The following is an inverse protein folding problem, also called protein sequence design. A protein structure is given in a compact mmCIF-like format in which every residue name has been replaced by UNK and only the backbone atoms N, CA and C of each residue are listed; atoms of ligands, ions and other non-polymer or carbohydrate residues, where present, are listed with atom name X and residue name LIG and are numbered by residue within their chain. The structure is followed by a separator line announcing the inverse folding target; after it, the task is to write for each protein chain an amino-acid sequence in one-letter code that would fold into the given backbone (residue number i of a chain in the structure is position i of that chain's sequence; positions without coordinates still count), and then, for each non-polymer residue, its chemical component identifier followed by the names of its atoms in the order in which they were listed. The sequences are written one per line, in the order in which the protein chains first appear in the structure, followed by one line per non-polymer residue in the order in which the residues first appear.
data_IF_806701150447
#
_entry.id   IF_806701150447
#
_cell.length_a   1.000
_cell.length_b   1.000
_cell.length_c   1.000
_cell.angle_alpha   90.00
_cell.angle_beta   90.00
_cell.angle_gamma   90.00
#
_symmetry.space_group_name_H-M   'P 1'
#
loop_
_entity.id
_entity.type
_entity.pdbx_description
1 polymer ?
#
# COMPACT_ATOMS: atom_id res chain seq x y z
N UNK A 1 -13.47 49.29 11.84
CA UNK A 1 -14.66 50.09 11.31
C UNK A 1 -15.19 49.53 10.50
N UNK A 2 -16.92 49.08 10.39
CA UNK A 2 -18.13 48.53 9.50
C UNK A 2 -18.36 47.01 9.36
N UNK A 3 -18.20 46.20 9.77
CA UNK A 3 -19.62 45.86 9.99
C UNK A 3 -20.10 45.60 8.77
N UNK A 4 -21.22 44.59 8.57
CA UNK A 4 -22.38 44.29 8.34
C UNK A 4 -22.56 42.66 7.82
N UNK A 5 -23.20 41.88 8.07
CA UNK A 5 -24.50 41.31 8.88
C UNK A 5 -25.27 41.34 7.05
N UNK A 6 -25.96 39.46 7.18
CA UNK A 6 -26.98 39.30 7.01
C UNK A 6 -27.87 38.61 5.90
N UNK A 7 -28.52 37.54 5.66
CA UNK A 7 -29.52 37.18 6.53
C UNK A 7 -29.93 36.22 5.59
N UNK A 8 -30.32 34.79 6.14
CA UNK A 8 -31.46 34.49 5.79
C UNK A 8 -32.26 34.23 5.22
N UNK A 9 -32.92 32.49 4.01
CA UNK A 9 -34.30 32.40 3.98
C UNK A 9 -34.41 31.44 3.94
N UNK A 10 -35.06 30.39 4.90
CA UNK A 10 -35.86 29.29 5.03
C UNK A 10 -37.01 29.26 4.05
N UNK A 11 -37.63 27.79 3.57
CA UNK A 11 -39.01 27.69 3.50
C UNK A 11 -38.41 26.08 2.73
N UNK A 12 -39.33 24.94 3.33
CA UNK A 12 -39.83 24.35 3.90
C UNK A 12 -41.41 23.94 3.15
N UNK A 13 -42.05 23.16 2.98
CA UNK A 13 -43.01 22.40 2.30
C UNK A 13 -42.70 20.95 1.83
N UNK A 14 -43.11 19.96 2.61
CA UNK A 14 -44.35 19.41 3.12
C UNK A 14 -45.64 18.62 2.04
N UNK A 15 -45.10 17.17 2.24
CA UNK A 15 -47.08 16.68 2.16
C UNK A 15 -47.10 15.89 0.90
N UNK A 16 -47.21 14.32 1.11
CA UNK A 16 -48.10 13.68 0.82
C UNK A 16 -47.89 12.23 0.20
N UNK A 17 -48.40 11.06 0.75
CA UNK A 17 -48.98 10.45 0.74
C UNK A 17 -49.77 9.97 0.34
N UNK A 18 -49.50 8.31 0.33
CA UNK A 18 -51.00 8.18 -0.25
C UNK A 18 -50.67 6.36 -1.20
N UNK A 19 -51.15 4.98 -0.67
CA UNK A 19 -51.33 4.25 0.07
C UNK A 19 -51.93 2.96 -0.60
N UNK A 20 -51.47 1.46 -0.31
CA UNK A 20 -52.73 0.49 0.15
C UNK A 20 -52.70 -0.07 -1.72
N UNK A 21 -52.70 -1.25 -1.57
CA UNK A 21 -52.99 -2.31 -1.17
C UNK A 21 -52.99 -3.42 -2.10
N UNK A 22 -52.45 -4.61 -1.35
CA UNK A 22 -53.08 -5.65 -0.61
C UNK A 22 -53.10 -7.30 -1.42
N UNK A 23 -53.01 -8.15 -1.27
CA UNK A 23 -53.59 -9.19 -0.76
C UNK A 23 -53.28 -10.14 -1.86
N UNK A 24 -52.88 -11.43 -1.78
CA UNK A 24 -53.47 -12.83 -0.95
C UNK A 24 -52.50 -14.13 -0.34
N UNK A 25 -52.59 -14.78 0.28
CA UNK A 25 -52.45 -16.03 0.28
C UNK A 25 -52.48 -17.35 -0.70
N UNK A 26 -51.66 -17.83 -0.26
CA UNK A 26 -52.20 -19.76 0.13
C UNK A 26 -50.86 -20.57 0.20
N UNK A 27 -51.01 -21.20 1.65
CA UNK A 27 -50.15 -22.13 1.94
C UNK A 27 -50.31 -23.25 1.10
N UNK A 28 -49.62 -24.47 0.82
CA UNK A 28 -49.88 -26.03 1.54
C UNK A 28 -48.55 -26.59 1.07
N UNK A 29 -48.28 -27.08 2.59
CA UNK A 29 -47.63 -28.26 2.75
C UNK A 29 -47.60 -29.39 1.91
N UNK A 30 -46.32 -30.48 1.85
CA UNK A 30 -46.79 -32.33 1.95
C UNK A 30 -45.40 -32.77 2.13
N UNK A 31 -44.53 -33.38 2.98
CA UNK A 31 -44.13 -34.61 2.70
C UNK A 31 -42.85 -34.91 1.98
N UNK A 32 -41.96 -35.77 2.55
CA UNK A 32 -40.95 -36.77 1.95
C UNK A 32 -41.70 -38.35 2.13
N UNK A 33 -41.03 -38.68 1.25
CA UNK A 33 -40.09 -39.74 2.35
C UNK A 33 -38.77 -40.50 1.61
N UNK A 34 -38.21 -41.02 2.35
CA UNK A 34 -36.70 -41.59 2.51
C UNK A 34 -36.91 -42.57 1.09
N UNK A 35 -35.97 -43.33 0.48
CA UNK A 35 -35.24 -44.10 0.76
C UNK A 35 -34.22 -44.58 -0.69
N UNK A 36 -32.76 -45.20 0.06
CA UNK A 36 -32.51 -46.26 -0.39
C UNK A 36 -31.15 -45.42 -1.51
N UNK A 37 -29.74 -46.01 -0.56
CA UNK A 37 -28.23 -46.36 -0.88
C UNK A 37 -28.01 -46.55 -2.30
N UNK A 38 -27.00 -46.45 -3.02
CA UNK A 38 -26.08 -47.30 -3.61
C UNK A 38 -24.74 -46.03 -3.80
N UNK A 39 -23.23 -46.69 -3.26
CA UNK A 39 -22.45 -46.21 -3.34
C UNK A 39 -21.55 -46.63 -5.03
N UNK A 40 -21.26 -45.58 -5.74
CA UNK A 40 -20.66 -45.91 -7.31
C UNK A 40 -19.19 -44.98 -6.84
N UNK A 41 -17.94 -45.44 -6.64
CA UNK A 41 -16.94 -44.67 -6.82
C UNK A 41 -16.84 -44.31 -7.96
N UNK A 42 -16.72 -42.57 -8.63
CA UNK A 42 -15.65 -42.42 -9.79
C UNK A 42 -14.62 -41.27 -9.51
N UNK A 43 -13.42 -42.01 -9.74
CA UNK A 43 -12.12 -41.51 -9.83
C UNK A 43 -12.64 -40.35 -10.75
N UNK A 44 -12.27 -38.92 -10.63
CA UNK A 44 -11.93 -37.67 -11.06
C UNK A 44 -10.68 -36.93 -11.35
N UNK A 45 -10.20 -37.13 -12.46
CA UNK A 45 -9.17 -37.09 -13.09
C UNK A 45 -8.71 -35.37 -12.98
N UNK A 46 -7.96 -34.95 -12.11
CA UNK A 46 -7.91 -33.45 -11.89
C UNK A 46 -7.14 -33.27 -13.47
N UNK A 47 -7.76 -32.22 -14.51
CA UNK A 47 -6.74 -32.32 -15.90
C UNK A 47 -6.48 -30.59 -15.23
N UNK A 48 -5.00 -30.92 -14.72
CA UNK A 48 -4.38 -29.13 -14.99
C UNK A 48 -4.93 -28.13 -16.26
N UNK A 49 -5.69 -27.82 -16.27
CA UNK A 49 -5.64 -26.61 -17.35
C UNK A 49 -4.82 -25.38 -17.54
N UNK A 50 -3.56 -25.82 -18.06
CA UNK A 50 -2.98 -24.62 -18.22
C UNK A 50 -3.41 -23.66 -19.41
N UNK A 51 -3.01 -22.84 -19.10
CA UNK A 51 -4.50 -21.81 -19.51
C UNK A 51 -2.98 -20.74 -20.40
N UNK A 52 -3.12 -20.83 -21.51
CA UNK A 52 -2.27 -20.80 -22.58
C UNK A 52 -2.44 -19.33 -22.64
N UNK A 53 -1.31 -19.17 -22.49
CA UNK A 53 -0.50 -17.77 -23.00
C UNK A 53 -1.03 -17.32 -24.23
N UNK A 54 -2.33 -16.24 -24.44
CA UNK A 54 -2.91 -15.89 -25.44
C UNK A 54 -1.76 -15.04 -26.10
N UNK A 55 -1.00 -15.30 -27.30
CA UNK A 55 0.27 -14.77 -28.01
C UNK A 55 -0.60 -13.23 -28.31
N UNK A 56 0.07 -11.88 -28.02
CA UNK A 56 -0.96 -10.96 -28.30
C UNK A 56 0.12 -10.26 -29.44
N UNK A 57 -0.73 -10.19 -30.08
CA UNK A 57 -0.09 -9.76 -31.61
C UNK A 57 -0.50 -8.51 -31.78
N UNK A 58 1.28 -7.81 -30.87
CA UNK A 58 1.46 -6.24 -31.19
C UNK A 58 1.64 -5.95 -32.58
N UNK A 59 0.41 -6.29 -33.35
CA UNK A 59 0.79 -5.17 -34.85
C UNK A 59 2.17 -4.72 -35.06
N UNK A 60 3.34 -4.82 -34.18
CA UNK A 60 4.50 -4.49 -34.01
C UNK A 60 5.13 -3.06 -33.52
N UNK A 61 3.98 -2.21 -32.84
CA UNK A 61 4.27 -1.42 -32.10
C UNK A 61 4.92 -1.48 -31.05
N UNK A 62 5.97 -0.90 -30.89
CA UNK A 62 6.59 -0.77 -29.33
C UNK A 62 6.42 0.55 -28.15
N UNK A 63 5.96 0.06 -26.68
CA UNK A 63 5.49 0.85 -26.04
C UNK A 63 6.62 1.78 -25.19
N UNK A 64 6.42 3.17 -25.06
CA UNK A 64 7.48 3.44 -24.24
C UNK A 64 7.04 3.93 -22.92
N UNK A 65 7.37 3.20 -21.72
CA UNK A 65 7.02 3.50 -20.44
C UNK A 65 7.93 4.14 -19.64
N UNK A 66 7.51 5.41 -19.12
CA UNK A 66 8.03 6.39 -18.16
C UNK A 66 7.88 5.64 -16.74
N UNK A 67 9.00 5.53 -15.34
CA UNK A 67 8.95 5.14 -14.63
C UNK A 67 9.78 5.96 -13.71
N UNK A 68 8.93 6.69 -12.64
CA UNK A 68 9.40 7.52 -11.67
C UNK A 68 9.14 6.79 -10.24
N UNK A 69 10.63 6.28 -10.23
CA UNK A 69 11.10 6.07 -8.89
C UNK A 69 10.84 6.94 -7.29
N UNK A 70 10.47 7.40 -6.59
CA UNK A 70 11.04 8.24 -5.50
C UNK A 70 12.15 8.47 -4.61
N UNK A 71 12.68 7.38 -4.80
CA UNK A 71 14.05 6.59 -4.28
C UNK A 71 14.97 5.10 -4.07
N UNK A 72 15.80 4.93 -3.86
CA UNK A 72 16.05 3.84 -4.09
C UNK A 72 16.00 3.53 -2.72
N UNK A 73 15.03 2.03 -2.40
CA UNK A 73 15.86 1.01 -1.62
C UNK A 73 14.78 -0.03 -1.99
N UNK A 74 15.11 -1.44 -1.21
CA UNK A 74 14.93 -2.75 -1.50
C UNK A 74 13.04 -3.09 -2.00
N UNK A 75 12.10 -1.95 -0.71
CA UNK A 75 10.66 -1.83 -1.51
C UNK A 75 10.33 -1.64 -2.79
N UNK A 76 10.98 -0.84 -3.24
CA UNK A 76 10.57 0.41 -4.84
C UNK A 76 11.32 -0.51 -5.66
N UNK A 77 12.43 -0.57 -5.28
CA UNK A 77 13.33 -1.55 -6.55
C UNK A 77 12.46 -2.98 -6.74
N UNK A 78 12.00 -3.55 -6.06
CA UNK A 78 11.47 -4.93 -5.86
C UNK A 78 10.21 -4.71 -6.66
N UNK A 79 9.33 -3.50 -6.30
CA UNK A 79 8.16 -3.35 -7.14
C UNK A 79 8.53 -2.83 -8.42
N UNK A 80 9.32 -2.14 -8.75
CA UNK A 80 9.82 -1.55 -10.27
C UNK A 80 10.15 -2.84 -11.09
N UNK A 81 11.21 -4.07 -10.14
CA UNK A 81 11.41 -4.82 -10.98
C UNK A 81 10.22 -5.86 -11.17
N UNK A 82 9.22 -6.30 -10.31
CA UNK A 82 8.32 -7.01 -10.85
C UNK A 82 7.42 -6.51 -11.86
N UNK A 83 7.32 -4.93 -11.95
CA UNK A 83 6.75 -4.16 -12.85
C UNK A 83 7.31 -4.42 -14.08
N UNK A 84 7.91 -4.25 -14.69
CA UNK A 84 9.31 -4.31 -15.83
C UNK A 84 9.05 -6.19 -16.03
N UNK A 85 9.16 -7.13 -15.48
CA UNK A 85 9.14 -8.36 -15.86
C UNK A 85 8.09 -9.00 -15.92
N UNK A 86 6.52 -8.05 -15.71
CA UNK A 86 5.37 -8.47 -15.92
C UNK A 86 5.23 -7.85 -17.30
N UNK A 87 5.44 -6.78 -17.60
CA UNK A 87 5.43 -6.41 -18.97
C UNK A 87 6.26 -7.09 -19.67
N UNK A 88 7.43 -7.18 -19.40
CA UNK A 88 8.41 -8.07 -20.79
C UNK A 88 7.75 -9.18 -20.52
N UNK A 89 7.56 -9.93 -19.52
CA UNK A 89 6.25 -11.47 -20.23
C UNK A 89 5.83 -11.14 -21.30
N UNK A 90 4.65 -10.18 -21.53
CA UNK A 90 3.75 -9.74 -22.19
C UNK A 90 3.95 -9.72 -23.64
N UNK A 91 4.97 -8.13 -23.53
CA UNK A 91 5.01 -7.31 -24.39
C UNK A 91 6.62 -8.11 -25.53
N UNK A 92 7.64 -8.84 -24.77
CA UNK A 92 9.18 -9.44 -25.16
C UNK A 92 9.65 -7.66 -24.88
N UNK A 93 10.19 -7.41 -26.36
CA UNK A 93 10.91 -6.70 -26.53
C UNK A 93 10.51 -5.28 -27.72
N UNK A 94 8.68 -5.74 -27.39
CA UNK A 94 8.04 -4.34 -27.79
C UNK A 94 7.73 -3.40 -26.96
N UNK A 95 8.73 -3.21 -25.73
CA UNK A 95 7.95 -2.48 -24.45
C UNK A 95 9.65 -1.57 -23.99
N UNK A 96 9.41 -0.35 -23.54
CA UNK A 96 10.76 -0.13 -23.33
C UNK A 96 10.37 0.61 -22.30
N UNK A 97 11.68 0.84 -21.00
CA UNK A 97 11.30 1.70 -19.51
C UNK A 97 12.27 2.63 -19.70
N UNK A 98 12.00 3.39 -19.21
CA UNK A 98 12.79 4.68 -19.15
C UNK A 98 12.67 5.19 -17.41
N UNK A 99 13.39 4.44 -16.80
CA UNK A 99 13.31 4.27 -15.11
C UNK A 99 14.62 5.31 -15.00
N UNK A 100 13.72 6.98 -14.03
CA UNK A 100 14.57 7.79 -13.19
C UNK A 100 14.10 7.65 -11.81
N UNK A 101 15.23 7.71 -11.26
CA UNK A 101 14.95 7.57 -9.92
C UNK A 101 15.13 9.65 -9.41
N UNK A 102 14.04 10.06 -8.45
CA UNK A 102 14.16 11.38 -7.78
C UNK A 102 15.10 11.96 -6.59
N UNK A 103 15.56 10.77 -5.77
CA UNK A 103 16.30 10.57 -5.16
C UNK A 103 15.80 11.40 -3.93
N UNK A 104 14.62 11.07 -3.69
CA UNK A 104 13.53 11.54 -2.44
C UNK A 104 13.07 12.91 -2.39
N UNK A 105 13.28 13.51 -3.68
CA UNK A 105 12.93 14.77 -3.62
C UNK A 105 11.66 14.84 -4.88
N UNK A 106 10.48 15.41 -4.31
CA UNK A 106 8.97 15.43 -4.72
C UNK A 106 9.22 16.65 -6.24
N UNK A 107 10.36 17.44 -5.96
CA UNK A 107 10.28 18.53 -6.83
C UNK A 107 10.65 17.77 -7.89
N UNK A 108 11.87 16.71 -7.85
CA UNK A 108 12.62 15.71 -9.49
C UNK A 108 11.59 15.24 -9.58
N UNK A 109 10.76 14.66 -8.82
CA UNK A 109 9.49 13.50 -9.43
C UNK A 109 8.47 14.27 -10.42
N UNK A 110 8.27 15.68 -10.37
CA UNK A 110 7.33 16.89 -11.03
C UNK A 110 8.57 16.78 -12.39
N UNK A 111 9.64 17.28 -12.36
CA UNK A 111 10.25 16.86 -13.49
C UNK A 111 10.81 16.09 -14.50
N UNK A 112 11.05 14.71 -13.99
CA UNK A 112 10.68 13.77 -14.44
C UNK A 112 9.50 13.07 -15.60
N UNK A 113 8.24 13.36 -14.50
CA UNK A 113 7.18 13.55 -15.02
C UNK A 113 7.24 14.68 -16.76
N UNK A 114 7.33 15.83 -16.49
CA UNK A 114 7.34 16.66 -17.10
C UNK A 114 8.47 16.14 -18.93
N UNK A 115 9.23 15.43 -18.29
CA UNK A 115 10.04 14.77 -19.45
C UNK A 115 9.52 13.63 -19.95
N UNK A 116 8.66 12.72 -19.61
CA UNK A 116 7.75 11.61 -19.55
C UNK A 116 7.19 12.14 -20.97
N UNK A 117 5.90 13.29 -20.21
CA UNK A 117 4.82 13.77 -20.76
C UNK A 117 5.54 14.01 -22.24
N UNK A 118 6.42 15.02 -22.18
CA UNK A 118 7.35 15.84 -23.50
C UNK A 118 7.71 14.67 -24.81
N UNK A 119 8.22 13.41 -24.16
CA UNK A 119 8.54 12.00 -24.76
C UNK A 119 7.27 11.66 -25.37
N UNK A 120 5.88 11.56 -24.79
CA UNK A 120 4.52 10.96 -25.03
C UNK A 120 4.75 9.92 -25.32
N UNK A 121 5.26 9.08 -23.60
CA UNK A 121 5.55 7.78 -22.96
C UNK A 121 3.47 7.66 -23.18
N UNK A 122 3.29 5.93 -23.76
CA UNK A 122 2.54 5.48 -23.69
C UNK A 122 2.25 5.61 -22.24
N UNK A 123 2.66 5.01 -20.81
CA UNK A 123 2.23 5.03 -19.65
C UNK A 123 3.18 5.32 -18.73
N UNK A 124 2.83 6.03 -17.85
CA UNK A 124 3.71 6.54 -16.61
C UNK A 124 3.49 5.09 -15.50
N UNK A 125 4.49 4.63 -14.79
CA UNK A 125 4.70 4.23 -13.39
C UNK A 125 5.42 5.25 -12.23
N UNK A 126 3.81 5.64 -11.11
CA UNK A 126 4.11 6.47 -10.64
C UNK A 126 4.82 5.20 -9.09
N UNK A 127 6.09 5.39 -8.61
CA UNK A 127 6.37 4.62 -7.64
C UNK A 127 6.46 5.65 -6.58
N UNK A 128 5.84 5.19 -5.41
CA UNK A 128 5.53 5.61 -3.96
C UNK A 128 4.92 6.89 -4.55
N UNK A 129 4.24 7.40 -3.29
CA UNK A 129 3.07 8.23 -2.76
C UNK A 129 3.55 9.52 -3.59
N UNK A 130 4.89 10.32 -3.10
CA UNK A 130 5.41 11.14 -4.25
C UNK A 130 5.52 11.39 -5.16
N UNK A 131 5.32 9.93 -5.90
CA UNK A 131 5.84 9.84 -7.61
C UNK A 131 4.26 10.15 -8.21
N UNK A 132 3.34 9.23 -7.50
CA UNK A 132 1.87 9.43 -7.54
C UNK A 132 1.22 10.86 -7.68
N UNK A 133 1.55 11.53 -6.91
CA UNK A 133 1.25 12.96 -6.43
C UNK A 133 1.86 13.72 -7.82
N UNK A 134 2.84 13.56 -7.92
CA UNK A 134 3.75 14.15 -9.04
C UNK A 134 3.16 13.72 -10.69
N UNK A 135 2.94 12.66 -10.78
CA UNK A 135 1.98 11.97 -12.27
C UNK A 135 0.60 12.68 -12.19
N UNK A 136 0.07 12.87 -11.71
CA UNK A 136 -1.33 13.16 -11.16
C UNK A 136 -1.31 14.99 -11.42
N UNK A 137 -0.42 15.42 -10.99
CA UNK A 137 -0.14 16.90 -11.24
C UNK A 137 0.27 17.49 -12.82
N UNK A 138 1.15 16.34 -13.56
CA UNK A 138 1.35 16.43 -14.09
C UNK A 138 1.12 16.23 -15.68
N UNK A 139 -0.15 15.57 -15.74
CA UNK A 139 -0.78 14.99 -17.06
C UNK A 139 -1.92 14.41 -16.56
N UNK A 140 -3.11 14.62 -17.45
CA UNK A 140 -4.14 14.46 -17.97
C UNK A 140 -4.80 13.63 -18.58
N UNK A 141 -3.93 12.79 -19.79
CA UNK A 141 -4.30 12.23 -20.53
C UNK A 141 -3.19 10.73 -20.62
N UNK A 142 -1.96 10.74 -19.96
CA UNK A 142 -1.35 9.41 -20.26
C UNK A 142 -1.81 8.77 -18.99
N UNK A 143 -1.95 7.72 -19.09
CA UNK A 143 -1.95 6.43 -18.36
C UNK A 143 -1.07 6.57 -17.47
N UNK A 144 -1.72 6.55 -16.07
CA UNK A 144 -0.77 6.40 -14.47
C UNK A 144 -1.23 5.18 -13.68
N UNK A 145 -0.40 4.69 -13.78
CA UNK A 145 -0.27 3.46 -12.88
C UNK A 145 0.42 3.46 -11.48
N UNK A 146 0.22 3.87 -10.44
CA UNK A 146 0.79 3.65 -8.93
C UNK A 146 1.09 2.50 -8.91
N UNK A 147 2.58 2.71 -7.65
CA UNK A 147 2.50 1.36 -6.90
C UNK A 147 3.66 1.89 -6.13
N UNK A 148 3.37 0.80 -4.57
CA UNK A 148 4.18 1.41 -3.15
C UNK A 148 3.58 2.49 -2.69
N UNK A 149 1.92 2.91 -3.54
CA UNK A 149 1.35 4.17 -3.08
C UNK A 149 0.31 3.64 -1.78
N UNK A 150 0.01 4.27 -0.48
CA UNK A 150 -0.38 3.69 0.57
C UNK A 150 -1.83 4.00 0.49
N UNK A 151 -2.61 4.97 0.36
CA UNK A 151 -3.80 5.32 0.64
C UNK A 151 -3.73 6.54 -0.60
N UNK A 152 -4.87 6.29 -1.80
CA UNK A 152 -4.82 7.47 -2.91
C UNK A 152 -6.14 8.61 -2.46
N UNK A 153 -6.92 8.19 -1.56
CA UNK A 153 -7.74 9.17 -1.29
C UNK A 153 -6.71 10.13 -0.82
N UNK A 154 -6.03 9.94 0.79
CA UNK A 154 -5.39 10.57 1.21
C UNK A 154 -3.94 11.56 0.39
N UNK A 155 -2.98 10.31 -1.01
CA UNK A 155 -2.71 10.58 -1.26
C UNK A 155 -2.53 12.00 -2.64
N UNK A 156 -4.20 11.94 -3.18
CA UNK A 156 -5.05 12.28 -4.09
C UNK A 156 -5.84 13.80 -3.92
N UNK A 157 -5.81 13.76 -2.46
CA UNK A 157 -6.85 14.69 -1.76
C UNK A 157 -8.09 14.14 -2.20
N UNK A 158 -8.89 13.29 -2.56
CA UNK A 158 -10.04 12.40 -2.74
C UNK A 158 -11.12 12.22 -1.64
N UNK A 159 -12.00 13.24 -1.40
CA UNK A 159 -13.28 12.88 -0.55
C UNK A 159 -13.81 11.68 -1.35
N UNK A 160 -14.18 10.95 0.11
CA UNK A 160 -15.10 9.52 0.51
C UNK A 160 -14.16 8.63 -0.75
N UNK A 161 -12.98 8.47 -0.92
CA UNK A 161 -12.67 7.83 -1.92
C UNK A 161 -13.45 5.79 -1.84
N UNK A 162 -13.76 5.74 -2.90
CA UNK A 162 -14.60 4.46 -2.70
C UNK A 162 -13.75 3.22 -3.63
N UNK A 163 -12.39 3.34 -4.02
CA UNK A 163 -11.27 2.27 -3.96
C UNK A 163 -11.25 2.84 -5.98
N UNK A 164 -11.67 3.96 -6.58
CA UNK A 164 -11.68 3.69 -8.01
C UNK A 164 -11.27 5.21 -8.00
N UNK A 165 -10.31 5.56 -8.56
CA UNK A 165 -9.40 7.28 -8.80
C UNK A 165 -9.97 7.71 -9.75
N UNK A 166 -10.04 6.85 -10.98
CA UNK A 166 -11.02 7.49 -12.40
C UNK A 166 -10.15 7.87 -13.44
N UNK A 167 -10.35 8.46 -14.23
CA UNK A 167 -9.23 9.63 -15.18
C UNK A 167 -8.62 9.10 -15.99
N UNK A 168 -7.42 9.15 -15.69
CA UNK A 168 -6.43 8.49 -16.44
C UNK A 168 -5.25 7.89 -14.93
N UNK A 169 -6.01 7.38 -13.68
CA UNK A 169 -5.02 7.13 -12.52
C UNK A 169 -5.65 5.63 -11.77
N UNK A 170 -5.01 4.61 -12.01
CA UNK A 170 -5.66 3.64 -11.27
C UNK A 170 -4.16 3.08 -10.72
N UNK A 171 -3.61 1.81 -10.16
CA UNK A 171 -2.51 0.87 -9.76
C UNK A 171 -3.26 0.63 -8.24
N UNK A 172 -1.84 -0.52 -7.66
CA UNK A 172 -1.80 -0.96 -6.60
C UNK A 172 -1.73 -0.34 -5.41
N UNK A 173 -1.65 -0.45 -4.01
CA UNK A 173 -1.59 -0.14 -2.63
C UNK A 173 -0.86 -1.21 -2.45
N UNK A 174 -0.19 -0.33 -0.75
CA UNK A 174 1.15 -1.01 -0.34
C UNK A 174 0.59 -1.48 1.35
N UNK A 175 -0.47 -0.83 1.70
CA UNK A 175 -1.33 -0.77 2.86
C UNK A 175 -1.85 -2.28 3.17
N UNK A 176 -0.27 -2.20 4.73
CA UNK A 176 -0.57 -3.54 5.24
C UNK A 176 -1.23 -3.43 6.21
N UNK A 177 -2.69 -4.75 6.85
CA UNK A 177 -3.68 -3.79 7.60
C UNK A 177 -2.53 -3.45 8.94
N UNK A 178 -2.65 -2.20 9.79
CA UNK A 178 -2.43 -1.49 10.47
C UNK A 178 -2.94 -2.22 12.07
N UNK A 179 -4.08 -2.24 12.17
CA UNK A 179 -4.99 -3.21 12.89
C UNK A 179 -3.73 -4.76 13.56
N UNK A 180 -3.77 -5.08 12.13
CA UNK A 180 -2.45 -6.12 12.30
C UNK A 180 -1.31 -5.80 12.96
N UNK A 181 -0.63 -5.23 12.40
CA UNK A 181 0.55 -4.49 12.93
C UNK A 181 0.31 -3.81 14.23
N UNK A 182 -0.26 -3.67 14.90
CA UNK A 182 -0.97 -3.33 16.52
C UNK A 182 -0.92 -4.20 17.02
N UNK A 183 -1.81 -5.54 16.97
CA UNK A 183 -1.81 -6.43 17.51
C UNK A 183 -0.30 -7.07 17.60
N UNK A 184 0.19 -7.30 16.30
CA UNK A 184 1.76 -7.72 16.32
C UNK A 184 3.09 -6.91 17.37
N UNK A 185 2.80 -6.04 17.52
CA UNK A 185 3.23 -4.86 18.12
C UNK A 185 2.73 -5.74 19.58
N UNK A 186 1.56 -5.79 20.14
CA UNK A 186 0.34 -6.13 21.39
C UNK A 186 1.45 -7.66 21.58
N UNK A 187 1.76 -8.58 20.85
CA UNK A 187 2.19 -9.46 20.68
C UNK A 187 3.34 -10.11 21.41
N UNK A 188 4.05 -9.15 20.63
CA UNK A 188 5.99 -8.82 20.78
C UNK A 188 5.94 -8.19 22.34
N UNK A 189 5.51 -7.32 22.45
CA UNK A 189 6.00 -6.10 23.55
C UNK A 189 4.45 -6.07 24.50
N UNK A 190 3.82 -6.87 24.90
CA UNK A 190 2.56 -6.66 25.76
C UNK A 190 2.91 -5.95 27.20
N UNK A 191 4.33 -5.80 27.58
CA UNK A 191 4.75 -4.95 28.88
C UNK A 191 4.91 -3.51 28.40
N UNK A 192 5.41 -3.14 27.27
CA UNK A 192 5.48 -1.93 26.75
C UNK A 192 4.58 -0.57 27.35
N UNK A 193 4.93 0.57 27.18
CA UNK A 193 4.27 1.27 28.26
C UNK A 193 4.03 2.09 26.76
N UNK A 194 5.19 2.93 26.61
CA UNK A 194 5.09 3.88 25.67
C UNK A 194 5.81 3.36 24.15
N UNK A 195 5.17 3.68 23.12
CA UNK A 195 5.69 3.38 21.36
C UNK A 195 5.67 4.68 21.07
N UNK A 196 7.22 4.49 20.56
CA UNK A 196 7.70 5.98 19.55
C UNK A 196 6.95 5.89 18.26
N UNK A 197 6.35 6.62 17.39
CA UNK A 197 6.22 6.79 16.68
C UNK A 197 6.82 7.72 15.48
N UNK A 198 7.80 7.00 14.73
CA UNK A 198 9.26 7.48 13.95
C UNK A 198 8.76 8.00 12.42
N UNK A 199 8.48 8.89 12.16
CA UNK A 199 8.17 9.10 10.74
C UNK A 199 9.02 10.64 9.82
N UNK A 200 8.93 10.65 8.50
CA UNK A 200 8.78 11.43 8.12
C UNK A 200 7.63 12.53 7.78
N UNK A 201 7.79 13.42 8.50
CA UNK A 201 6.44 14.47 8.13
C UNK A 201 6.40 14.91 6.88
N UNK A 202 6.79 14.62 5.77
CA UNK A 202 7.17 14.97 4.33
C UNK A 202 6.02 13.97 3.68
N UNK A 203 6.13 12.58 4.31
CA UNK A 203 5.73 11.77 3.62
C UNK A 203 4.00 11.57 4.06
N UNK A 204 3.16 11.93 3.13
CA UNK A 204 1.73 11.62 3.58
C UNK A 204 1.61 10.20 3.32
N UNK A 205 1.64 9.04 3.22
CA UNK A 205 1.64 8.31 3.52
C UNK A 205 2.16 7.61 5.01
N UNK A 206 3.39 8.17 5.67
CA UNK A 206 3.76 7.50 6.62
C UNK A 206 3.04 8.72 7.65
N UNK A 207 2.76 9.80 7.66
CA UNK A 207 1.60 10.30 8.45
C UNK A 207 0.26 9.72 8.55
N UNK A 208 -0.41 9.50 7.36
CA UNK A 208 -1.78 8.48 7.54
C UNK A 208 -1.79 7.39 8.52
N UNK A 209 -0.73 6.54 8.39
CA UNK A 209 -0.11 5.16 8.89
C UNK A 209 0.18 4.85 10.21
N UNK A 210 0.75 6.55 10.60
CA UNK A 210 0.94 7.11 12.35
C UNK A 210 -0.28 7.25 12.89
N UNK A 211 -0.96 8.07 12.26
CA UNK A 211 -2.09 8.54 13.04
C UNK A 211 -3.67 7.46 13.03
N UNK A 212 -3.15 6.12 12.36
CA UNK A 212 -4.12 5.35 12.04
C UNK A 212 -3.75 4.49 13.38
N UNK A 213 -2.65 3.95 13.23
CA UNK A 213 -1.77 2.79 14.12
C UNK A 213 -1.97 3.14 15.71
N UNK A 214 -1.85 4.95 15.46
CA UNK A 214 -1.61 5.23 16.99
C UNK A 214 -3.18 5.11 17.59
N UNK A 215 -4.61 5.10 17.09
CA UNK A 215 -5.76 5.03 17.41
C UNK A 215 -5.74 3.42 18.08
N UNK A 216 -5.30 2.43 17.05
CA UNK A 216 -5.45 1.02 17.74
C UNK A 216 -4.22 0.74 18.96
N UNK A 217 -2.83 0.97 18.85
CA UNK A 217 -2.41 0.90 19.86
C UNK A 217 -2.86 1.43 21.33
N UNK A 218 -3.56 3.12 20.93
CA UNK A 218 -4.04 3.23 22.39
C UNK A 218 -5.41 2.95 23.12
N UNK A 219 -5.67 1.85 21.89
CA UNK A 219 -6.60 0.93 22.48
C UNK A 219 -6.50 -0.34 23.25
N UNK A 220 -5.29 -0.88 22.76
CA UNK A 220 -4.77 -1.52 23.34
C UNK A 220 -3.58 -1.09 24.46
N UNK A 221 -4.01 0.14 24.76
CA UNK A 221 -3.48 0.31 26.23
C UNK A 221 -1.82 0.92 26.73
N UNK A 222 -1.55 1.33 25.15
CA UNK A 222 -0.49 2.35 24.59
C UNK A 222 -0.72 3.60 25.31
N UNK A 223 0.61 4.26 25.17
CA UNK A 223 1.21 5.92 25.32
C UNK A 223 2.00 6.14 24.09
N UNK A 224 1.52 6.18 22.38
CA UNK A 224 1.71 7.02 21.71
C UNK A 224 1.89 8.35 21.75
N UNK A 225 3.84 8.30 21.01
CA UNK A 225 4.09 9.65 20.90
C UNK A 225 5.35 9.93 19.51
N UNK A 226 4.61 11.17 18.90
CA UNK A 226 5.12 11.15 17.64
C UNK A 226 6.64 11.98 17.68
N UNK A 227 7.15 11.02 17.18
CA UNK A 227 8.26 11.39 16.67
C UNK A 227 8.64 11.81 14.92
N UNK A 228 8.59 13.45 14.62
CA UNK A 228 8.31 13.61 13.58
C UNK A 228 9.54 14.27 12.83
N UNK A 229 10.52 13.45 11.62
CA UNK A 229 11.32 14.51 10.99
C UNK A 229 11.02 14.91 10.13
N UNK A 230 11.71 16.00 9.07
CA UNK A 230 11.19 16.64 7.96
C UNK A 230 12.35 16.24 6.63
N UNK A 231 13.61 15.62 7.18
CA UNK A 231 14.09 15.09 5.92
C UNK A 231 15.09 14.09 6.90
N UNK A 232 15.84 13.40 5.81
CA UNK A 232 17.40 12.54 6.30
C UNK A 232 18.30 13.34 7.23
N UNK A 233 18.42 14.49 7.41
CA UNK A 233 19.28 15.50 7.98
C UNK A 233 18.51 15.37 9.49
N UNK A 234 17.93 15.18 9.60
CA UNK A 234 16.83 15.51 11.01
C UNK A 234 16.96 14.06 11.86
N UNK A 235 16.79 13.00 10.92
CA UNK A 235 16.47 12.06 11.01
C UNK A 235 17.35 11.31 12.64
N UNK A 236 18.45 11.32 12.51
CA UNK A 236 19.69 10.99 13.84
C UNK A 236 19.24 11.56 15.06
N UNK A 237 18.76 12.95 15.12
CA UNK A 237 18.20 13.82 16.24
C UNK A 237 17.20 13.07 16.63
N UNK A 238 15.80 12.93 16.08
CA UNK A 238 14.71 12.93 16.20
C UNK A 238 14.61 11.26 16.78
N UNK A 239 15.72 10.32 15.96
CA UNK A 239 15.55 8.91 16.25
C UNK A 239 16.10 8.87 17.72
N UNK A 240 17.06 9.36 18.00
CA UNK A 240 17.80 9.71 19.28
C UNK A 240 16.70 10.26 20.44
N UNK A 241 16.25 11.07 20.39
CA UNK A 241 14.96 11.57 21.21
C UNK A 241 13.85 10.30 21.25
N UNK A 242 13.52 9.74 20.25
CA UNK A 242 12.53 8.47 20.15
C UNK A 242 13.10 7.26 20.57
N UNK A 243 14.64 7.24 20.85
CA UNK A 243 14.93 5.76 21.77
C UNK A 243 15.31 6.13 22.84
N UNK A 244 15.29 7.71 23.36
CA UNK A 244 15.62 7.63 24.73
C UNK A 244 14.45 7.98 25.32
N UNK A 245 12.90 7.96 24.88
CA UNK A 245 11.82 8.24 25.70
C UNK A 245 10.92 6.78 25.37
N UNK A 246 10.75 6.17 24.37
CA UNK A 246 10.38 5.21 24.34
C UNK A 246 10.63 3.52 24.67
N UNK A 247 9.83 2.66 24.94
CA UNK A 247 9.97 1.03 24.87
C UNK A 247 10.27 0.48 23.64
N UNK A 248 9.14 1.11 22.54
CA UNK A 248 9.17 0.51 21.12
C UNK A 248 8.90 1.68 20.29
N UNK A 249 9.72 1.51 19.30
CA UNK A 249 9.46 2.61 18.20
C UNK A 249 8.93 1.90 17.51
N UNK A 250 7.75 2.42 16.27
CA UNK A 250 7.08 1.81 15.20
C UNK A 250 7.42 2.84 14.25
N UNK A 251 7.80 2.11 13.15
CA UNK A 251 8.24 2.82 12.06
C UNK A 251 7.27 2.25 11.25
N UNK A 252 6.71 3.56 10.26
CA UNK A 252 5.56 3.11 9.26
C UNK A 252 6.25 2.64 7.30
N UNK A 253 5.57 2.49 6.52
CA UNK A 253 6.18 2.28 5.16
C UNK A 253 6.80 4.01 5.16
N UNK A 254 7.89 4.57 5.58
CA UNK A 254 8.51 5.64 5.55
C UNK A 254 9.78 5.43 4.27
N UNK A 255 10.05 6.33 3.32
CA UNK A 255 10.56 5.83 2.30
C UNK A 255 12.10 6.33 2.63
N UNK A 256 12.00 7.55 3.52
CA UNK A 256 13.45 8.55 4.00
C UNK A 256 14.01 7.12 4.58
N UNK A 257 12.90 6.46 5.88
CA UNK A 257 13.89 5.64 6.70
C UNK A 257 14.26 4.39 6.08
N UNK A 258 13.78 4.08 5.28
CA UNK A 258 13.88 2.81 4.11
C UNK A 258 15.21 3.06 3.77
N UNK A 259 15.56 4.21 3.60
CA UNK A 259 16.66 4.70 2.78
C UNK A 259 17.67 4.80 3.45
N UNK A 260 17.77 5.11 4.77
CA UNK A 260 18.73 5.31 5.94
C UNK A 260 18.28 4.58 7.22
N UNK A 261 18.13 3.35 6.78
CA UNK A 261 18.09 2.14 8.52
C UNK A 261 19.48 2.28 9.00
N UNK A 262 20.40 2.09 8.87
CA UNK A 262 21.49 2.25 9.37
C UNK A 262 21.38 3.21 10.04
N UNK A 263 20.96 4.52 10.13
CA UNK A 263 20.81 5.36 11.25
C UNK A 263 20.49 4.73 12.15
N UNK A 264 18.95 4.56 12.41
CA UNK A 264 17.80 4.37 13.24
C UNK A 264 18.33 3.10 13.79
N UNK A 265 19.69 1.74 13.20
CA UNK A 265 19.98 0.77 13.47
C UNK A 265 20.83 1.46 15.03
N UNK A 266 21.78 1.78 14.38
CA UNK A 266 22.84 2.37 14.67
C UNK A 266 22.46 3.23 16.28
N UNK A 267 21.48 3.72 16.38
CA UNK A 267 20.97 4.48 17.55
C UNK A 267 20.70 3.50 18.58
N UNK A 268 18.91 3.05 17.71
CA UNK A 268 18.14 1.82 18.99
C UNK A 268 18.52 0.91 19.28
N UNK A 269 19.73 0.03 18.88
CA UNK A 269 20.71 -1.15 19.13
C UNK A 269 21.14 -0.76 20.04
N UNK A 270 22.29 0.10 20.24
CA UNK A 270 23.03 0.43 21.67
C UNK A 270 21.85 1.00 22.78
N UNK A 271 20.62 1.71 22.23
CA UNK A 271 20.02 2.14 23.53
C UNK A 271 19.01 0.87 23.89
N UNK A 272 19.67 -0.12 23.47
CA UNK A 272 17.89 -1.49 24.01
C UNK A 272 16.78 -1.38 23.72
N UNK A 273 16.44 -0.58 22.63
CA UNK A 273 14.96 -0.03 22.02
C UNK A 273 14.73 -0.88 21.07
N UNK A 274 13.28 -1.64 20.65
CA UNK A 274 13.40 -2.15 19.75
C UNK A 274 12.92 -1.65 18.86
N UNK A 275 12.81 -2.09 17.45
CA UNK A 275 11.71 -1.55 16.36
C UNK A 275 10.98 -2.19 15.39
N UNK A 276 9.72 -2.07 15.85
CA UNK A 276 8.98 -2.95 14.58
C UNK A 276 8.60 -1.95 13.13
N UNK A 277 8.72 -2.46 12.23
CA UNK A 277 8.53 -1.87 10.93
C UNK A 277 8.04 -2.31 10.61
N UNK A 278 7.00 -1.37 9.45
CA UNK A 278 5.94 -1.22 8.44
C UNK A 278 5.77 -2.13 7.04
N UNK A 279 7.50 -2.65 6.60
CA UNK A 279 8.25 -3.22 5.76
C UNK A 279 8.85 -4.03 6.18
N UNK A 280 9.21 -4.82 4.77
CA UNK A 280 10.26 -5.71 5.48
C UNK A 280 11.65 -5.22 5.10
N UNK A 281 12.17 -4.00 4.29
CA UNK A 281 13.45 -3.97 4.05
C UNK A 281 13.35 -2.69 5.16
N UNK A 282 12.75 -2.11 5.80
CA UNK A 282 13.42 -1.46 6.78
C UNK A 282 13.29 -2.45 8.17
N UNK A 283 12.45 -3.92 7.94
CA UNK A 283 12.71 -5.21 9.04
C UNK A 283 14.37 -5.26 9.17
N UNK A 284 14.51 -5.39 8.09
CA UNK A 284 15.98 -5.96 8.07
C UNK A 284 16.69 -5.02 7.99
N UNK A 285 16.70 -3.58 7.62
CA UNK A 285 17.28 -2.85 8.20
C UNK A 285 17.90 -2.13 9.67
N UNK A 286 16.52 -2.31 10.41
CA UNK A 286 16.99 -1.49 11.70
C UNK A 286 15.52 -2.41 12.56
N UNK A 287 14.50 -3.24 12.26
CA UNK A 287 13.59 -3.89 12.68
C UNK A 287 13.93 -5.16 13.56
N UNK A 288 13.13 -5.53 14.18
CA UNK A 288 12.84 -6.81 14.46
C UNK A 288 11.90 -7.62 14.04
N UNK A 289 10.54 -7.22 13.94
CA UNK A 289 9.16 -7.57 13.45
C UNK A 289 8.99 -6.83 11.87
N UNK A 290 8.12 -7.38 11.18
CA UNK A 290 6.99 -6.51 10.49
C UNK A 290 6.29 -7.47 10.04
N UNK A 291 4.40 -7.05 9.84
CA UNK A 291 3.36 -7.40 9.11
C UNK A 291 3.53 -6.82 8.00
N UNK A 292 3.99 -7.12 6.31
CA UNK A 292 4.49 -7.04 5.41
C UNK A 292 3.82 -7.69 4.02
N UNK A 293 4.07 -6.62 2.70
CA UNK A 293 3.73 -7.66 1.59
C UNK A 293 5.17 -8.41 1.13
N UNK A 294 4.63 -8.96 -0.63
CA UNK A 294 5.32 -8.58 -1.28
C UNK A 294 5.39 -7.81 -2.05
N UNK A 295 6.62 -6.60 -1.84
CA UNK A 295 6.45 -5.16 -3.12
C UNK A 295 6.66 -6.08 -4.38
N UNK A 296 7.29 -7.15 -4.89
CA UNK A 296 7.87 -7.84 -6.28
C UNK A 296 6.49 -8.44 -6.25
N UNK A 297 5.40 -8.67 -5.94
CA UNK A 297 4.29 -8.61 -6.36
C UNK A 297 3.25 -7.95 -6.74
N UNK A 298 3.33 -7.37 -5.87
CA UNK A 298 2.68 -6.41 -6.02
C UNK A 298 2.60 -5.34 -7.38
N UNK A 299 4.16 -4.50 -7.62
CA UNK A 299 4.81 -5.02 -9.01
C UNK A 299 4.52 -5.68 -9.79
N UNK A 300 4.01 -6.80 -9.96
CA UNK A 300 3.87 -7.73 -10.98
C UNK A 300 2.12 -7.69 -10.98
N UNK A 301 1.48 -7.22 -10.14
CA UNK A 301 0.21 -7.08 -10.13
C UNK A 301 -0.26 -5.54 -11.04
N UNK A 302 0.79 -4.60 -10.69
CA UNK A 302 0.67 -2.95 -11.42
C UNK A 302 1.04 -3.59 -13.00
N UNK A 303 2.28 -4.30 -13.35
CA UNK A 303 2.45 -4.57 -14.59
C UNK A 303 1.27 -5.23 -15.15
N UNK A 304 0.63 -6.10 -14.83
CA UNK A 304 -0.94 -6.95 -15.45
C UNK A 304 -1.84 -5.74 -15.20
N UNK A 305 -1.26 -4.81 -14.63
CA UNK A 305 -2.56 -3.61 -14.79
C UNK A 305 -2.25 -3.14 -16.07
N UNK A 306 -1.05 -2.51 -16.12
CA UNK A 306 -0.89 -1.79 -17.15
C UNK A 306 -0.71 -2.60 -18.51
N UNK A 307 -0.16 -3.67 -18.51
CA UNK A 307 -0.39 -4.76 -20.11
C UNK A 307 -1.80 -4.47 -20.69
N UNK A 308 -3.41 -4.59 -19.47
CA UNK A 308 -4.53 -4.46 -20.32
C UNK A 308 -5.02 -3.08 -20.14
N UNK A 309 -4.14 -2.02 -19.80
CA UNK A 309 -4.46 -0.49 -20.31
C UNK A 309 -3.52 -0.25 -21.31
N UNK A 310 -2.19 -1.18 -21.49
CA UNK A 310 -1.93 -0.57 -23.41
C UNK A 310 -2.70 -1.65 -24.48
N UNK A 311 -3.17 -2.72 -24.05
CA UNK A 311 -4.25 -3.59 -24.75
C UNK A 311 -5.13 -2.69 -24.51
N UNK A 312 -5.75 -1.84 -24.51
CA UNK A 312 -7.13 -0.91 -24.16
C UNK A 312 -8.12 -0.68 -23.56
N UNK A 313 -7.96 -1.59 -22.33
CA UNK A 313 -8.87 -1.67 -21.10
C UNK A 313 -8.96 -0.38 -20.52
N UNK A 314 -10.07 0.51 -20.60
CA UNK A 314 -10.27 1.61 -19.63
C UNK A 314 -9.83 1.83 -18.34
N UNK A 315 -9.08 2.47 -17.84
CA UNK A 315 -8.08 2.72 -16.41
C UNK A 315 -8.87 3.38 -16.17
N UNK A 316 -9.93 4.14 -16.36
CA UNK A 316 -10.83 5.03 -15.60
C UNK A 316 -11.65 4.10 -14.73
N UNK A 317 -11.74 3.18 -15.00
CA UNK A 317 -12.55 1.97 -14.35
C UNK A 317 -12.02 0.77 -13.75
N UNK A 318 -10.69 1.08 -13.65
CA UNK A 318 -10.03 -0.03 -12.90
C UNK A 318 -9.82 0.73 -11.57
N UNK A 319 -10.29 -0.70 -10.78
CA UNK A 319 -10.04 -0.40 -8.93
C UNK A 319 -8.43 -0.48 -8.92
N UNK A 320 -8.26 0.15 -7.49
CA UNK A 320 -6.82 0.15 -6.90
C UNK A 320 -7.00 -1.02 -6.11
N UNK A 321 -6.02 -1.97 -6.65
CA UNK A 321 -5.61 -3.51 -6.18
C UNK A 321 -4.55 -3.29 -4.86
N UNK A 322 -5.41 -4.59 -3.71
CA UNK A 322 -4.15 -4.18 -2.86
C UNK A 322 -3.64 -6.13 -2.54
N UNK A 323 -2.34 -6.17 -1.85
CA UNK A 323 -1.91 -7.34 -1.67
C UNK A 323 -2.76 -8.43 -1.52
N UNK A 324 -2.92 -9.68 -1.54
CA UNK A 324 -4.13 -10.49 -1.16
C UNK A 324 -3.61 -11.14 0.00
N UNK A 325 -2.11 -10.71 0.46
CA UNK A 325 -1.66 -11.86 1.26
C UNK A 325 -0.63 -10.51 2.47
N UNK A 326 -0.29 -10.97 3.45
CA UNK A 326 0.35 -10.45 4.78
C UNK A 326 1.17 -11.24 5.13
N UNK A 327 2.26 -11.32 5.65
CA UNK A 327 3.44 -12.19 5.95
C UNK A 327 3.99 -11.77 7.54
N UNK A 328 4.03 -12.27 8.63
CA UNK A 328 4.73 -12.02 9.86
C UNK A 328 6.05 -12.35 9.43
N UNK A 329 6.77 -11.23 9.80
CA UNK A 329 8.43 -11.22 9.33
C UNK A 329 9.45 -10.78 10.84
N UNK A 330 10.30 -11.48 10.93
CA UNK A 330 11.12 -11.50 11.46
C UNK A 330 12.51 -11.43 11.74
N UNK A 331 13.24 -10.69 12.40
CA UNK A 331 15.17 -10.47 12.49
C UNK A 331 15.59 -11.74 13.42
N UNK A 332 16.04 -13.14 13.31
CA UNK A 332 16.29 -13.93 14.00
C UNK A 332 17.07 -13.30 15.06
N UNK A 333 18.46 -12.45 14.27
CA UNK A 333 19.52 -12.24 15.14
C UNK A 333 19.36 -10.98 16.59
N UNK A 334 18.10 -10.20 15.90
CA UNK A 334 17.52 -8.83 16.84
C UNK A 334 16.77 -9.52 18.00
N UNK A 335 16.11 -10.22 17.30
CA UNK A 335 14.87 -10.84 19.04
C UNK A 335 15.47 -11.54 19.42
N UNK A 336 16.60 -12.30 19.16
CA UNK A 336 17.81 -13.19 19.88
C UNK A 336 18.47 -11.77 21.09
N UNK A 337 18.93 -11.06 20.66
CA UNK A 337 19.57 -9.69 21.18
C UNK A 337 18.63 -8.68 22.04
N UNK A 338 17.41 -9.20 21.69
CA UNK A 338 16.56 -8.09 22.80
C UNK A 338 15.67 -9.28 23.60
N UNK A 339 15.75 -10.66 23.69
CA UNK A 339 15.29 -11.61 24.61
C UNK A 339 14.15 -12.16 23.82
N UNK A 340 13.43 -11.23 23.22
CA UNK A 340 11.95 -11.66 22.44
C UNK A 340 11.57 -13.21 21.84
N UNK A 341 10.99 -13.92 22.36
CA UNK A 341 10.16 -14.85 22.06
C UNK A 341 9.59 -14.73 20.87
N UNK A 342 9.34 -15.20 19.72
CA UNK A 342 8.34 -15.18 18.27
C UNK A 342 8.25 -16.06 18.35
N UNK A 343 6.44 -15.91 18.11
CA UNK A 343 5.53 -16.83 17.67
C UNK A 343 5.76 -17.85 16.52
N UNK A 344 5.58 -19.44 16.29
CA UNK A 344 5.68 -19.83 15.21
C UNK A 344 5.10 -20.02 13.83
N UNK A 345 4.55 -18.84 13.83
CA UNK A 345 3.44 -18.23 12.54
C UNK A 345 4.34 -17.43 11.94
N UNK A 346 5.33 -17.06 12.26
CA UNK A 346 6.33 -15.68 11.80
C UNK A 346 7.21 -16.19 10.88
N UNK A 347 8.09 -15.78 10.01
CA UNK A 347 8.79 -16.65 8.97
C UNK A 347 9.94 -15.30 9.12
N UNK A 348 11.24 -15.98 9.44
CA UNK A 348 12.90 -15.86 9.24
C UNK A 348 13.08 -14.89 8.17
N UNK A 349 13.47 -13.42 8.27
CA UNK A 349 14.16 -13.12 7.84
C UNK A 349 15.39 -13.20 7.40
N UNK A 350 16.10 -13.22 5.59
CA UNK A 350 17.58 -13.51 5.49
C UNK A 350 18.51 -12.38 5.77
N UNK A 351 19.27 -12.40 6.87
CA UNK A 351 20.11 -11.39 7.36
C UNK A 351 21.36 -10.99 6.17
#
# INVERSE_FOLDING_TARGET
MKKMKKVLAVALSLVMAGSLAACGSSSTETKAPETGASETVAESTAESGSEAASEVSTDGKVYNIGICQLIQHDALDAATKGFEDALTEVFGDNVKFDEQNAQGDSATCATIINGFVSNNDDLILANATAALQAAAAGTDTIPILGTSGTDYGVALDIDNFDGTVGGNISGTADLAPLDGQADMLHELFPDAKKIGLLYCSAEANSKFQVDTIKGYLEKLGYTCEYYAFSDSNDLSSVCTSAANDSDVIYVPTDNTVANNTEIVNNICTPAGVPVVAGEEGICKGCGVATLSISYYDLGVATGKMAAKVLQGEDISTMPIEYAPTFTKEYVASRCEAYGITVPDDYVALEE
#
